data_IF_082996568660
#
_entry.id   IF_082996568660
#
_cell.length_a   1.000
_cell.length_b   1.000
_cell.length_c   1.000
_cell.angle_alpha   90.00
_cell.angle_beta   90.00
_cell.angle_gamma   90.00
#
_symmetry.space_group_name_H-M   'P 1'
#
loop_
_entity.id
_entity.type
_entity.pdbx_description
1 polymer ?
#
# COMPACT_ATOMS: atom_id res chain seq x y z
N UNK A 1 -31.69 0.47 -1.82
CA UNK A 1 -32.45 -0.79 -2.00
C UNK A 1 -33.69 -0.73 -1.23
N UNK A 2 -34.60 -1.52 -1.79
CA UNK A 2 -36.14 -1.47 -1.26
C UNK A 2 -36.33 -2.05 0.04
N UNK A 3 -37.18 -1.49 0.68
CA UNK A 3 -37.42 -2.01 2.18
C UNK A 3 -38.62 -3.46 2.22
N UNK A 4 -38.15 -4.25 1.85
CA UNK A 4 -38.76 -5.41 2.64
C UNK A 4 -38.02 -5.76 3.66
N UNK A 5 -39.38 -6.19 4.51
CA UNK A 5 -39.81 -6.67 5.79
C UNK A 5 -38.79 -8.47 6.35
N UNK A 6 -37.93 -8.04 6.79
CA UNK A 6 -37.48 -9.06 6.82
C UNK A 6 -38.00 -9.92 8.01
N UNK A 7 -38.86 -10.93 7.53
CA UNK A 7 -39.61 -11.61 8.72
C UNK A 7 -38.94 -12.60 9.16
N UNK A 8 -38.12 -12.91 10.28
CA UNK A 8 -37.27 -14.00 10.64
C UNK A 8 -38.04 -15.26 10.77
N UNK A 9 -37.77 -16.29 10.16
CA UNK A 9 -38.47 -17.78 9.76
C UNK A 9 -37.57 -18.36 11.29
N UNK A 10 -39.18 -19.15 11.73
CA UNK A 10 -38.50 -19.81 13.19
C UNK A 10 -37.39 -20.46 13.49
N UNK A 11 -36.92 -20.94 12.38
CA UNK A 11 -36.01 -22.24 12.41
C UNK A 11 -34.49 -21.13 12.48
N UNK A 12 -34.83 -19.91 12.81
CA UNK A 12 -33.14 -19.40 12.27
C UNK A 12 -32.45 -18.51 13.54
N UNK A 13 -33.67 -18.72 15.30
CA UNK A 13 -33.44 -18.40 15.87
C UNK A 13 -31.85 -18.22 16.61
N UNK A 14 -31.40 -19.32 16.51
CA UNK A 14 -30.16 -19.46 17.28
C UNK A 14 -29.11 -18.75 16.41
N UNK A 15 -29.08 -18.60 15.29
CA UNK A 15 -27.86 -17.89 14.24
C UNK A 15 -27.90 -16.26 15.06
N UNK A 16 -28.88 -15.89 16.03
CA UNK A 16 -28.68 -14.56 16.77
C UNK A 16 -28.96 -14.57 18.29
N UNK A 17 -29.13 -16.11 18.73
CA UNK A 17 -28.62 -15.55 19.89
C UNK A 17 -28.02 -15.17 21.32
N UNK A 18 -28.41 -15.13 22.39
CA UNK A 18 -27.62 -14.44 23.18
C UNK A 18 -25.87 -15.20 23.10
N UNK A 19 -24.82 -14.17 22.84
CA UNK A 19 -23.30 -14.94 23.15
C UNK A 19 -22.70 -15.37 22.28
N UNK A 20 -23.40 -15.43 20.73
CA UNK A 20 -23.00 -15.61 19.69
C UNK A 20 -22.48 -14.81 18.45
N UNK A 21 -21.60 -14.79 17.96
CA UNK A 21 -21.05 -13.90 17.04
C UNK A 21 -21.93 -14.07 15.81
N UNK A 22 -21.77 -12.50 15.51
CA UNK A 22 -22.43 -12.03 14.28
C UNK A 22 -21.45 -11.19 13.36
N UNK A 23 -21.55 -10.54 12.01
CA UNK A 23 -21.11 -9.62 11.68
C UNK A 23 -21.79 -8.46 11.85
N UNK A 24 -21.78 -7.15 12.20
CA UNK A 24 -22.20 -5.60 11.86
C UNK A 24 -21.76 -4.69 11.53
N UNK A 25 -23.12 -4.27 10.47
CA UNK A 25 -22.85 -2.87 9.69
C UNK A 25 -23.34 -1.85 10.50
N UNK A 26 -22.95 -0.23 9.71
CA UNK A 26 -23.93 0.63 10.65
C UNK A 26 -24.18 1.43 9.10
N UNK A 27 -24.89 2.70 8.82
CA UNK A 27 -25.24 4.07 8.34
C UNK A 27 -24.68 5.05 9.01
N UNK A 28 -24.12 5.15 9.87
CA UNK A 28 -22.97 6.05 10.66
C UNK A 28 -21.67 5.57 10.18
N UNK A 29 -21.35 7.15 9.95
CA UNK A 29 -20.42 7.79 8.59
C UNK A 29 -18.70 6.89 8.35
N UNK A 30 -18.32 6.23 9.63
CA UNK A 30 -17.01 5.98 10.41
C UNK A 30 -17.29 4.25 9.80
N UNK A 31 -18.43 3.65 10.46
CA UNK A 31 -18.51 2.34 10.38
C UNK A 31 -19.65 2.07 8.87
N UNK A 32 -20.03 3.16 8.42
CA UNK A 32 -20.88 2.69 6.66
C UNK A 32 -19.59 1.94 5.52
N UNK A 33 -20.46 1.01 5.25
CA UNK A 33 -19.98 0.64 4.00
C UNK A 33 -19.12 -1.25 4.76
N UNK A 34 -18.87 -1.36 5.81
CA UNK A 34 -17.92 -1.85 6.50
C UNK A 34 -18.94 -3.14 7.30
N UNK A 35 -18.41 -4.14 7.58
CA UNK A 35 -18.80 -5.16 8.33
C UNK A 35 -17.75 -5.95 10.02
N UNK A 36 -18.54 -5.88 10.88
CA UNK A 36 -17.50 -5.96 11.93
C UNK A 36 -17.98 -7.27 13.00
N UNK A 37 -17.16 -7.99 13.33
CA UNK A 37 -17.48 -8.95 14.20
C UNK A 37 -17.92 -8.02 15.46
N UNK A 38 -18.99 -8.95 15.70
CA UNK A 38 -19.46 -8.84 17.05
C UNK A 38 -20.20 -9.83 17.83
N UNK A 39 -20.40 -9.86 19.36
CA UNK A 39 -21.03 -10.46 20.00
C UNK A 39 -22.67 -10.25 20.57
N UNK A 40 -23.69 -10.89 19.89
CA UNK A 40 -24.83 -10.26 20.77
C UNK A 40 -25.26 -10.49 22.11
N UNK A 41 -24.98 -9.62 22.71
CA UNK A 41 -25.38 -9.15 24.21
C UNK A 41 -27.08 -9.31 24.74
N UNK A 42 -27.91 -8.72 23.34
CA UNK A 42 -29.18 -8.77 24.06
C UNK A 42 -29.73 -9.14 22.66
N UNK A 43 -30.36 -10.14 22.05
CA UNK A 43 -31.33 -10.16 20.95
C UNK A 43 -32.49 -9.80 21.30
N UNK A 44 -33.26 -9.39 19.87
CA UNK A 44 -34.63 -9.12 19.97
C UNK A 44 -35.51 -9.52 20.46
N UNK A 45 -36.70 -9.35 21.47
CA UNK A 45 -37.92 -9.93 21.99
C UNK A 45 -38.44 -11.07 20.63
N UNK A 46 -38.83 -12.08 20.46
CA UNK A 46 -39.40 -13.44 19.59
C UNK A 46 -40.95 -12.35 19.56
N UNK A 47 -41.54 -11.76 20.25
CA UNK A 47 -42.83 -11.18 19.52
C UNK A 47 -42.37 -9.42 19.92
N UNK A 48 -42.56 -8.49 18.58
CA UNK A 48 -42.53 -7.61 19.08
C UNK A 48 -43.78 -6.47 19.28
N UNK A 49 -43.68 -5.94 20.54
CA UNK A 49 -44.67 -5.35 21.21
C UNK A 49 -44.92 -4.31 20.40
N UNK A 50 -43.88 -3.90 19.50
CA UNK A 50 -44.32 -2.67 19.00
C UNK A 50 -44.04 -2.62 17.81
N UNK A 51 -44.75 -2.36 16.44
CA UNK A 51 -44.20 -2.85 15.00
C UNK A 51 -43.21 -1.54 14.68
N UNK A 52 -42.29 -2.44 14.56
CA UNK A 52 -40.74 -1.74 13.64
C UNK A 52 -39.72 -1.50 14.49
N UNK A 53 -39.11 -1.82 15.68
CA UNK A 53 -37.81 -1.92 16.59
C UNK A 53 -37.53 -3.30 16.63
N UNK A 54 -36.94 -4.03 15.59
CA UNK A 54 -36.21 -5.09 15.81
C UNK A 54 -35.08 -4.61 16.17
N UNK A 55 -34.03 -4.31 17.57
CA UNK A 55 -32.74 -4.15 17.55
C UNK A 55 -31.82 -5.02 18.54
N UNK A 56 -30.58 -5.33 18.18
CA UNK A 56 -29.99 -6.32 18.81
C UNK A 56 -28.76 -5.42 20.02
N UNK A 57 -28.67 -5.74 21.06
CA UNK A 57 -27.60 -5.26 21.43
C UNK A 57 -26.33 -5.97 21.66
N UNK A 58 -24.90 -5.56 21.14
CA UNK A 58 -24.00 -5.74 20.28
C UNK A 58 -23.03 -5.04 21.07
N UNK A 59 -21.76 -6.12 21.27
CA UNK A 59 -20.27 -5.95 21.44
C UNK A 59 -19.38 -6.34 20.88
N UNK A 60 -18.94 -5.24 20.11
CA UNK A 60 -17.56 -5.30 18.90
C UNK A 60 -16.64 -5.93 19.35
N UNK A 61 -16.60 -6.95 18.78
CA UNK A 61 -14.91 -7.67 19.22
C UNK A 61 -13.59 -6.62 19.10
N UNK A 62 -13.45 -5.95 18.08
CA UNK A 62 -12.54 -5.56 17.50
C UNK A 62 -12.26 -3.55 17.67
N UNK A 63 -13.47 -3.45 17.99
CA UNK A 63 -13.63 -1.77 18.19
C UNK A 63 -13.86 -1.65 19.62
N UNK A 64 -13.07 -0.54 20.37
CA UNK A 64 -13.35 0.63 21.68
C UNK A 64 -13.30 1.78 21.47
N UNK A 65 -13.88 2.03 22.61
CA UNK A 65 -14.12 3.51 23.20
C UNK A 65 -12.50 3.86 23.36
N UNK A 66 -12.55 5.37 23.62
CA UNK A 66 -11.27 5.90 23.90
C UNK A 66 -10.82 5.19 25.72
N UNK A 67 -11.79 5.22 26.56
CA UNK A 67 -11.57 4.53 27.64
C UNK A 67 -11.18 2.99 27.81
N UNK A 68 -10.51 1.84 26.36
CA UNK A 68 -10.56 0.89 26.51
C UNK A 68 -11.58 -0.34 26.39
N UNK A 69 -12.48 0.46 26.81
CA UNK A 69 -13.67 -0.66 26.95
C UNK A 69 -14.37 -0.66 25.51
N UNK A 70 -14.69 -1.80 25.25
CA UNK A 70 -15.25 -2.71 24.09
C UNK A 70 -16.43 -1.86 23.58
N UNK A 71 -16.38 -1.53 22.36
CA UNK A 71 -17.72 -0.72 21.87
C UNK A 71 -19.08 -1.73 22.13
N UNK A 72 -19.98 -0.89 22.81
CA UNK A 72 -21.41 -1.33 22.57
C UNK A 72 -22.33 -0.62 22.30
N UNK A 73 -23.27 -1.43 21.52
CA UNK A 73 -24.36 -0.27 20.65
C UNK A 73 -25.51 -1.18 20.20
N UNK A 74 -26.35 -0.71 20.31
CA UNK A 74 -28.00 -1.42 19.65
C UNK A 74 -27.83 -0.62 18.34
N UNK A 75 -28.36 -2.07 17.30
CA UNK A 75 -28.17 -1.93 15.82
C UNK A 75 -29.74 -2.54 15.48
N UNK A 76 -29.71 -2.22 14.60
CA UNK A 76 -31.31 -2.41 13.72
C UNK A 76 -30.91 -4.08 13.03
N UNK A 77 -31.84 -5.01 13.09
CA UNK A 77 -31.82 -5.96 12.50
C UNK A 77 -31.38 -6.13 11.18
N UNK A 78 -31.53 -5.60 10.32
CA UNK A 78 -31.20 -4.71 9.01
C UNK A 78 -29.57 -4.65 8.93
N UNK A 79 -28.84 -4.32 10.05
CA UNK A 79 -27.21 -4.04 9.51
C UNK A 79 -26.85 -5.65 10.59
N UNK A 80 -27.21 -6.64 10.77
CA UNK A 80 -26.80 -7.32 11.64
C UNK A 80 -27.11 -9.07 10.75
N UNK A 81 -25.81 -9.64 10.12
CA UNK A 81 -26.38 -10.98 9.96
C UNK A 81 -24.85 -11.96 10.26
N UNK A 82 -24.89 -13.46 10.52
CA UNK A 82 -24.64 -14.31 10.98
C UNK A 82 -22.79 -14.01 10.46
N UNK A 83 -21.82 -14.69 11.11
CA UNK A 83 -20.70 -15.31 10.64
C UNK A 83 -20.63 -16.05 9.13
N UNK A 84 -20.13 -15.36 8.05
CA UNK A 84 -19.95 -15.81 6.45
C UNK A 84 -19.43 -17.64 7.08
N UNK A 85 -19.88 -18.28 6.34
CA UNK A 85 -19.27 -19.79 6.03
C UNK A 85 -18.06 -19.55 6.17
N UNK A 86 -17.49 -21.20 6.71
CA UNK A 86 -15.68 -20.60 6.41
C UNK A 86 -15.20 -21.41 4.98
N UNK A 87 -14.16 -20.79 4.50
CA UNK A 87 -13.91 -21.28 3.20
C UNK A 87 -14.29 -22.62 2.76
N UNK A 88 -14.65 -23.35 1.46
CA UNK A 88 -14.70 -24.92 1.36
C UNK A 88 -13.53 -25.60 1.66
N UNK A 89 -12.22 -25.14 1.67
CA UNK A 89 -11.41 -26.24 2.16
C UNK A 89 -10.93 -26.01 3.45
N UNK A 90 -11.08 -27.24 4.01
CA UNK A 90 -10.34 -27.00 5.43
C UNK A 90 -8.92 -26.48 5.80
N UNK A 91 -8.11 -26.36 4.86
CA UNK A 91 -6.71 -25.91 5.12
C UNK A 91 -6.76 -24.74 4.81
N UNK A 92 -5.88 -23.63 4.99
CA UNK A 92 -5.38 -22.60 5.25
C UNK A 92 -4.60 -21.90 3.76
N UNK A 93 -5.30 -22.70 2.83
CA UNK A 93 -4.56 -22.75 1.64
C UNK A 93 -5.17 -21.26 1.00
N UNK A 94 -4.27 -19.97 0.73
CA UNK A 94 -4.28 -18.75 0.64
C UNK A 94 -5.56 -19.10 -0.98
N UNK A 95 -6.57 -18.93 -0.66
CA UNK A 95 -7.87 -18.42 -1.83
C UNK A 95 -7.14 -17.63 -2.95
N UNK A 96 -7.52 -18.21 -4.15
CA UNK A 96 -7.20 -17.52 -6.16
C UNK A 96 -8.10 -16.68 -5.79
N UNK A 97 -8.18 -15.27 -5.73
CA UNK A 97 -8.38 -14.57 -6.51
C UNK A 97 -8.52 -14.13 -8.08
N UNK A 98 -8.96 -13.43 -8.52
CA UNK A 98 -9.17 -13.28 -10.53
C UNK A 98 -9.53 -11.90 -10.33
N UNK A 99 -9.20 -11.25 -11.20
CA UNK A 99 -9.48 -9.98 -11.28
C UNK A 99 -10.91 -9.73 -11.54
N UNK A 100 -11.84 -8.94 -11.69
CA UNK A 100 -13.59 -8.66 -11.16
C UNK A 100 -14.04 -9.42 -10.34
N UNK A 101 -13.45 -10.02 -9.23
CA UNK A 101 -14.18 -10.69 -8.13
C UNK A 101 -14.40 -9.81 -7.10
N UNK A 102 -15.56 -9.81 -6.52
CA UNK A 102 -15.86 -9.49 -5.78
C UNK A 102 -15.63 -9.81 -4.10
N UNK A 103 -14.81 -9.42 -3.65
CA UNK A 103 -14.18 -9.33 -2.50
C UNK A 103 -14.31 -8.70 -0.98
N UNK A 104 -14.46 -9.12 0.30
CA UNK A 104 -14.43 -8.02 1.60
C UNK A 104 -13.02 -8.04 1.82
N UNK A 105 -12.29 -6.94 1.81
CA UNK A 105 -11.06 -6.72 2.45
C UNK A 105 -10.59 -6.31 3.61
N UNK A 106 -9.82 -7.35 4.28
CA UNK A 106 -9.93 -6.78 6.09
C UNK A 106 -8.75 -5.68 6.02
N UNK A 107 -9.58 -4.56 6.50
CA UNK A 107 -8.56 -3.35 6.84
C UNK A 107 -9.52 -2.74 8.38
N UNK A 108 -8.75 -2.06 9.20
CA UNK A 108 -9.42 -1.10 9.95
C UNK A 108 -10.22 -1.66 11.04
N UNK A 109 -10.13 -2.68 11.23
CA UNK A 109 -10.76 -3.88 12.23
C UNK A 109 -12.79 -4.27 11.89
N UNK A 110 -12.58 -4.75 10.48
CA UNK A 110 -13.65 -4.75 9.65
C UNK A 110 -13.52 -5.16 8.61
N UNK A 111 -14.46 -5.90 7.61
CA UNK A 111 -14.49 -6.38 6.04
C UNK A 111 -14.84 -5.24 5.26
N UNK A 112 -14.55 -4.80 4.27
CA UNK A 112 -15.14 -4.24 3.32
C UNK A 112 -14.91 -4.43 2.05
N UNK A 113 -16.46 -4.36 1.41
CA UNK A 113 -16.47 -4.63 0.03
C UNK A 113 -15.92 -3.98 -1.02
N UNK A 114 -15.18 -4.40 -1.52
CA UNK A 114 -14.55 -4.35 -3.23
C UNK A 114 -13.96 -5.25 -4.50
N UNK A 115 -13.40 -4.74 -4.85
CA UNK A 115 -13.64 -5.75 -6.34
C UNK A 115 -12.10 -5.82 -7.01
N UNK A 116 -11.77 -6.98 -7.06
CA UNK A 116 -10.22 -7.21 -7.48
C UNK A 116 -9.65 -6.56 -8.82
N UNK A 117 -8.96 -5.65 -8.77
CA UNK A 117 -8.55 -4.92 -10.04
C UNK A 117 -7.11 -5.33 -10.68
N UNK A 118 -6.01 -5.67 -9.94
CA UNK A 118 -5.00 -6.39 -10.67
C UNK A 118 -4.58 -7.63 -9.45
N UNK A 119 -3.79 -8.62 -10.14
CA UNK A 119 -3.08 -9.50 -9.37
C UNK A 119 -1.70 -10.02 -9.83
N UNK A 120 -0.85 -9.33 -9.19
CA UNK A 120 0.31 -8.94 -9.27
C UNK A 120 1.54 -10.46 -7.58
N UNK A 121 2.39 -10.34 -8.40
CA UNK A 121 3.31 -11.34 -8.01
C UNK A 121 2.86 -12.79 -8.70
N UNK A 122 3.94 -13.77 -8.38
CA UNK A 122 4.04 -15.28 -8.16
C UNK A 122 3.67 -15.94 -7.11
N UNK A 123 2.77 -17.04 -7.43
CA UNK A 123 2.41 -18.16 -5.96
C UNK A 123 2.39 -17.18 -5.11
N UNK A 124 3.51 -17.75 -4.17
CA UNK A 124 3.16 -17.40 -2.81
C UNK A 124 3.56 -15.95 -2.36
N UNK A 125 3.86 -14.72 -2.97
CA UNK A 125 4.06 -13.48 -2.77
C UNK A 125 3.09 -12.83 -3.70
N UNK A 126 2.29 -13.75 -4.29
CA UNK A 126 0.72 -12.99 -4.74
C UNK A 126 0.24 -11.72 -4.20
N UNK A 127 -0.29 -10.68 -4.48
CA UNK A 127 -0.94 -9.44 -3.45
C UNK A 127 -1.46 -9.08 -5.18
N UNK A 128 -2.89 -8.61 -4.47
CA UNK A 128 -3.71 -8.14 -4.74
C UNK A 128 -4.42 -7.25 -4.68
N UNK A 129 -4.43 -6.23 -5.96
CA UNK A 129 -5.14 -4.58 -5.92
C UNK A 129 -6.46 -4.47 -5.68
N UNK A 130 -6.92 -4.12 -4.53
CA UNK A 130 -8.47 -4.52 -4.51
C UNK A 130 -9.05 -2.85 -4.38
N UNK A 131 -10.01 -2.72 -5.39
CA UNK A 131 -10.92 -1.25 -5.34
C UNK A 131 -11.67 -1.15 -4.52
N UNK A 132 -11.61 -0.54 -3.60
CA UNK A 132 -12.68 -0.28 -2.25
C UNK A 132 -13.67 1.07 -2.67
N UNK A 133 -14.35 1.06 -2.50
CA UNK A 133 -15.88 1.78 -2.40
C UNK A 133 -16.05 3.26 -1.88
N UNK A 134 -16.21 3.78 -1.59
CA UNK A 134 -16.99 5.40 -1.01
C UNK A 134 -15.30 5.67 -0.04
N UNK A 135 -14.49 6.53 -0.49
CA UNK A 135 -14.31 6.99 -1.52
C UNK A 135 -13.31 5.64 -2.47
N UNK A 136 -14.05 6.08 -3.29
CA UNK A 136 -12.61 4.98 -4.97
C UNK A 136 -11.29 4.93 -4.48
N UNK A 137 -10.68 4.17 -3.84
CA UNK A 137 -9.65 3.48 -3.41
C UNK A 137 -8.80 2.14 -3.82
N UNK A 138 -7.64 2.03 -4.35
CA UNK A 138 -6.80 1.06 -4.74
C UNK A 138 -6.28 0.43 -3.62
N UNK A 139 -6.41 -0.58 -3.03
CA UNK A 139 -5.13 -0.98 -2.17
C UNK A 139 -4.83 -2.22 -2.05
N UNK A 140 -3.50 -2.94 -1.72
CA UNK A 140 -2.73 -4.12 -1.75
C UNK A 140 -2.93 -4.66 -0.82
N UNK A 141 -3.62 -5.84 -1.11
CA UNK A 141 -3.56 -7.02 -0.06
C UNK A 141 -3.06 -8.39 -0.39
N UNK A 142 -2.57 -9.17 0.82
CA UNK A 142 -2.46 -10.57 0.37
C UNK A 142 -3.57 -11.08 0.83
N UNK A 143 -3.36 -12.75 0.13
CA UNK A 143 -4.71 -13.49 -0.02
C UNK A 143 -5.44 -13.41 1.82
N UNK A 144 -4.41 -13.65 2.46
CA UNK A 144 -4.93 -14.03 3.97
C UNK A 144 -5.76 -12.77 4.73
N UNK A 145 -5.93 -11.61 3.46
CA UNK A 145 -6.30 -10.19 3.90
C UNK A 145 -7.75 -10.26 3.15
N UNK A 146 -7.80 -11.32 1.87
CA UNK A 146 -9.71 -11.28 1.63
C UNK A 146 -10.12 -13.00 2.04
N UNK A 147 -11.50 -12.08 1.85
CA UNK A 147 -12.37 -13.45 1.25
C UNK A 147 -13.16 -12.99 0.31
N UNK A 148 -13.96 -14.27 -0.17
CA UNK A 148 -14.81 -13.83 -1.13
C UNK A 148 -16.09 -13.27 -0.51
N UNK A 149 -16.65 -12.03 -1.18
CA UNK A 149 -17.94 -11.47 -0.60
C UNK A 149 -18.92 -12.14 -0.81
N UNK A 150 -19.81 -12.23 0.49
CA UNK A 150 -21.25 -12.96 0.44
C UNK A 150 -21.99 -12.18 0.84
N UNK A 151 -23.18 -12.52 0.36
CA UNK A 151 -24.61 -11.22 0.70
C UNK A 151 -25.63 -12.08 1.37
N UNK A 152 -26.46 -12.02 2.65
CA UNK A 152 -27.25 -12.49 3.36
C UNK A 152 -28.36 -12.42 3.26
N UNK A 153 -29.08 -12.98 2.35
CA UNK A 153 -29.90 -12.84 1.75
C UNK A 153 -31.39 -13.76 1.86
N UNK A 154 -32.38 -13.76 2.80
CA UNK A 154 -33.49 -14.31 2.59
C UNK A 154 -32.95 -15.57 3.46
N UNK A 155 -32.08 -15.79 4.44
CA UNK A 155 -31.38 -16.55 5.56
C UNK A 155 -30.68 -17.35 4.84
N UNK A 156 -29.98 -16.96 3.79
CA UNK A 156 -28.80 -17.81 2.89
C UNK A 156 -27.78 -16.71 2.61
N UNK A 157 -26.62 -17.53 2.55
CA UNK A 157 -25.17 -16.78 1.60
C UNK A 157 -25.57 -16.35 0.09
N UNK A 158 -25.30 -15.75 -0.52
CA UNK A 158 -25.47 -15.85 -1.76
C UNK A 158 -24.09 -14.93 -2.13
N UNK A 159 -23.47 -16.38 -3.24
CA UNK A 159 -21.71 -15.26 -3.87
C UNK A 159 -22.66 -14.49 -4.59
N UNK A 160 -22.30 -13.08 -4.83
CA UNK A 160 -22.77 -12.16 -6.10
C UNK A 160 -21.70 -12.35 -7.24
N UNK A 161 -21.91 -12.13 -8.44
CA UNK A 161 -21.37 -12.59 -9.62
C UNK A 161 -20.45 -11.20 -9.92
N UNK A 162 -19.26 -11.78 -10.72
CA UNK A 162 -17.95 -11.14 -10.82
C UNK A 162 -18.70 -9.64 -11.69
N UNK A 163 -17.77 -8.52 -10.74
CA UNK A 163 -18.29 -7.09 -11.72
C UNK A 163 -17.75 -7.07 -13.13
N UNK A 164 -18.57 -6.36 -13.93
CA UNK A 164 -17.80 -6.52 -15.58
C UNK A 164 -18.11 -5.23 -15.66
N UNK A 165 -16.96 -4.96 -16.64
CA UNK A 165 -16.68 -3.46 -16.80
C UNK A 165 -17.51 -2.86 -18.21
N UNK A 166 -18.84 -2.64 -17.49
CA UNK A 166 -19.48 -1.79 -18.41
C UNK A 166 -20.80 -1.05 -17.39
N UNK A 167 -21.03 -0.09 -17.59
CA UNK A 167 -21.87 1.17 -16.79
C UNK A 167 -21.74 2.02 -15.50
N UNK A 168 -20.72 3.32 -15.99
CA UNK A 168 -20.88 4.59 -15.62
C UNK A 168 -20.26 5.30 -16.29
N UNK A 169 -20.38 6.08 -17.62
CA UNK A 169 -20.36 7.06 -18.13
C UNK A 169 -21.43 7.93 -17.58
N UNK A 170 -21.31 8.97 -16.27
CA UNK A 170 -22.06 10.10 -16.14
C UNK A 170 -21.33 11.71 -16.50
N UNK A 171 -21.24 11.87 -17.41
CA UNK A 171 -20.78 13.10 -17.99
C UNK A 171 -20.08 14.18 -17.20
N UNK A 172 -18.69 14.49 -17.57
CA UNK A 172 -18.05 15.69 -16.84
C UNK A 172 -17.83 16.66 -18.06
N UNK A 173 -18.01 17.58 -18.34
CA UNK A 173 -17.47 19.07 -19.61
C UNK A 173 -15.98 18.80 -19.41
N UNK A 174 -15.41 19.20 -20.68
CA UNK A 174 -14.09 19.47 -20.74
C UNK A 174 -14.37 21.17 -21.01
N UNK A 175 -14.20 21.61 -19.96
CA UNK A 175 -13.44 23.25 -20.08
C UNK A 175 -11.93 23.37 -20.59
N UNK A 176 -11.64 23.89 -21.95
CA UNK A 176 -10.93 24.37 -22.16
C UNK A 176 -10.23 25.57 -21.22
N UNK A 177 -8.49 25.49 -21.39
CA UNK A 177 -7.50 26.76 -21.27
C UNK A 177 -6.01 26.14 -21.65
N UNK A 178 -5.77 26.39 -22.86
CA UNK A 178 -4.75 27.18 -22.85
C UNK A 178 -3.80 26.78 -23.05
N UNK A 179 -2.17 26.01 -23.30
CA UNK A 179 -0.61 26.10 -23.28
C UNK A 179 -1.00 27.25 -24.35
N UNK A 180 0.26 28.01 -24.06
CA UNK A 180 0.78 29.08 -25.02
C UNK A 180 1.81 28.36 -26.13
N UNK A 181 2.21 28.30 -27.43
CA UNK A 181 3.29 28.08 -28.28
C UNK A 181 4.55 28.94 -27.54
N UNK A 182 5.73 28.32 -27.86
CA UNK A 182 6.62 28.99 -28.63
C UNK A 182 7.22 28.04 -29.60
N UNK A 183 7.53 29.00 -30.93
CA UNK A 183 7.80 28.22 -32.15
C UNK A 183 9.40 28.19 -32.43
N UNK A 184 9.69 27.78 -32.88
CA UNK A 184 10.99 27.83 -33.74
C UNK A 184 11.27 26.54 -35.07
N UNK A 185 11.93 27.58 -36.13
CA UNK A 185 11.34 26.81 -37.62
C UNK A 185 12.48 26.07 -38.15
N UNK A 186 12.46 25.06 -38.65
CA UNK A 186 13.24 24.41 -39.87
C UNK A 186 14.52 25.47 -40.48
N UNK A 187 15.52 24.49 -40.61
CA UNK A 187 16.06 24.00 -41.92
C UNK A 187 16.98 22.96 -42.00
N UNK A 188 16.82 22.46 -43.35
CA UNK A 188 17.16 21.05 -43.91
C UNK A 188 18.28 21.07 -44.51
N UNK A 189 19.02 19.69 -44.83
CA UNK A 189 20.03 19.19 -45.67
C UNK A 189 21.52 18.97 -44.69
N UNK A 190 22.00 17.71 -45.20
CA UNK A 190 21.16 16.55 -46.18
C UNK A 190 22.63 14.89 -45.46
N UNK A 191 21.92 14.03 -46.14
CA UNK A 191 22.48 13.00 -46.56
C UNK A 191 23.44 12.33 -45.68
N UNK A 192 22.85 11.12 -45.66
CA UNK A 192 23.85 9.88 -45.49
C UNK A 192 25.72 9.45 -45.29
N UNK A 193 26.08 8.17 -44.55
CA UNK A 193 25.96 7.08 -45.16
C UNK A 193 25.85 5.93 -43.96
N UNK A 194 25.63 5.11 -43.56
CA UNK A 194 25.65 4.16 -42.74
C UNK A 194 26.61 3.27 -43.54
N UNK A 195 27.36 2.62 -42.29
CA UNK A 195 28.59 1.50 -42.68
C UNK A 195 28.06 0.91 -41.21
N UNK A 196 27.70 -0.31 -41.18
CA UNK A 196 28.15 -1.50 -40.63
C UNK A 196 28.71 -2.33 -41.29
N UNK A 197 29.90 -3.16 -40.06
CA UNK A 197 30.72 -4.09 -40.33
C UNK A 197 30.88 -5.30 -39.39
N UNK A 198 30.16 -6.09 -40.07
CA UNK A 198 30.22 -7.68 -39.11
C UNK A 198 31.20 -8.61 -39.34
N UNK A 199 31.62 -9.35 -38.78
CA UNK A 199 31.97 -10.66 -38.62
C UNK A 199 33.97 -10.76 -38.79
N UNK A 200 34.42 -11.60 -39.19
CA UNK A 200 34.65 -12.81 -38.82
C UNK A 200 35.74 -13.45 -38.72
N UNK A 201 35.81 -14.52 -38.13
CA UNK A 201 37.13 -15.47 -38.28
C UNK A 201 37.86 -16.27 -39.16
N UNK A 202 38.58 -16.69 -39.00
CA UNK A 202 39.03 -18.15 -40.57
C UNK A 202 40.31 -17.36 -40.82
N UNK A 203 41.90 -17.78 -41.18
CA UNK A 203 42.32 -19.21 -40.68
C UNK A 203 43.18 -20.17 -42.14
N UNK A 204 44.58 -20.48 -41.68
CA UNK A 204 44.78 -21.39 -42.79
C UNK A 204 45.34 -20.79 -43.73
N UNK A 205 47.20 -21.12 -43.81
CA UNK A 205 48.08 -21.33 -44.82
C UNK A 205 48.64 -21.31 -46.08
N UNK A 206 49.34 -21.27 -46.28
CA UNK A 206 50.47 -21.72 -47.57
C UNK A 206 50.69 -20.35 -48.22
N UNK A 207 52.20 -20.55 -48.81
CA UNK A 207 53.32 -20.83 -48.56
C UNK A 207 54.04 -20.96 -50.06
N UNK A 208 55.31 -20.80 -50.06
CA UNK A 208 56.32 -20.31 -50.83
C UNK A 208 57.31 -19.52 -50.85
N UNK A 209 58.83 -20.35 -50.49
CA UNK A 209 60.28 -20.50 -51.05
C UNK A 209 60.14 -19.98 -51.84
N UNK A 210 61.57 -19.59 -51.12
CA UNK A 210 62.54 -19.30 -52.05
C UNK A 210 64.28 -19.57 -51.61
N UNK A 211 65.16 -20.22 -52.10
CA UNK A 211 66.21 -21.35 -51.73
C UNK A 211 67.48 -20.16 -51.92
N UNK A 212 68.40 -19.85 -50.79
CA UNK A 212 69.93 -19.98 -51.33
C UNK A 212 70.76 -21.17 -50.31
N UNK A 213 71.49 -21.94 -51.08
CA UNK A 213 72.23 -22.71 -50.43
C UNK A 213 73.99 -22.47 -50.16
N UNK A 214 74.81 -23.27 -49.95
CA UNK A 214 75.84 -23.47 -49.97
C UNK A 214 77.13 -22.88 -48.91
N UNK A 215 77.63 -23.28 -48.31
CA UNK A 215 78.37 -24.73 -48.01
C UNK A 215 79.25 -24.28 -46.28
N UNK A 216 79.30 -24.85 -45.50
CA UNK A 216 79.84 -26.31 -44.93
C UNK A 216 81.15 -25.96 -44.10
N UNK A 217 81.73 -26.59 -43.22
CA UNK A 217 82.59 -26.79 -42.25
C UNK A 217 82.71 -27.78 -40.78
N UNK A 218 82.40 -28.99 -40.87
CA UNK A 218 82.36 -30.24 -40.43
C UNK A 218 83.19 -30.02 -38.34
N UNK A 219 82.19 -31.01 -37.63
CA UNK A 219 83.03 -31.56 -36.51
C UNK A 219 83.18 -31.18 -34.99
N UNK A 220 82.39 -32.06 -34.50
CA UNK A 220 82.57 -32.83 -33.08
C UNK A 220 83.13 -31.90 -32.04
N UNK A 221 82.18 -31.58 -30.88
CA UNK A 221 82.37 -32.29 -29.41
C UNK A 221 81.41 -31.84 -28.94
N UNK A 222 81.13 -32.98 -28.01
CA UNK A 222 80.19 -33.49 -27.00
C UNK A 222 80.37 -32.75 -25.52
N UNK A 223 79.13 -32.11 -25.24
CA UNK A 223 79.38 -31.58 -23.73
C UNK A 223 77.65 -31.61 -23.26
N UNK A 224 77.12 -32.09 -22.25
CA UNK A 224 75.93 -31.42 -21.27
C UNK A 224 75.08 -30.57 -21.30
N UNK A 225 74.01 -31.52 -21.51
CA UNK A 225 72.45 -31.26 -21.44
C UNK A 225 72.48 -30.30 -19.90
N UNK A 226 72.70 -29.26 -20.14
CA UNK A 226 72.44 -28.27 -19.28
C UNK A 226 70.73 -27.40 -19.13
N UNK A 227 70.08 -27.89 -18.45
CA UNK A 227 68.57 -27.76 -18.76
C UNK A 227 68.63 -26.17 -18.43
N UNK A 228 68.61 -25.62 -19.27
CA UNK A 228 68.24 -23.85 -19.55
C UNK A 228 67.14 -23.25 -18.36
N UNK A 229 66.36 -23.17 -17.42
CA UNK A 229 65.22 -22.60 -17.11
C UNK A 229 64.83 -21.43 -17.87
N UNK A 230 63.85 -21.65 -19.15
CA UNK A 230 62.93 -21.02 -19.77
C UNK A 230 61.93 -20.54 -19.07
N UNK A 231 61.55 -20.38 -17.87
CA UNK A 231 60.73 -19.71 -17.28
C UNK A 231 61.16 -18.48 -16.44
N UNK A 232 61.59 -17.32 -16.59
CA UNK A 232 61.56 -15.98 -16.33
C UNK A 232 61.87 -14.89 -16.87
N UNK A 233 62.34 -14.90 -18.27
CA UNK A 233 62.72 -13.75 -19.15
C UNK A 233 61.28 -12.82 -19.46
N UNK A 234 60.21 -13.50 -19.52
CA UNK A 234 58.94 -12.95 -19.99
C UNK A 234 58.38 -11.99 -19.21
N UNK A 235 58.49 -12.07 -17.81
CA UNK A 235 57.48 -11.74 -16.96
C UNK A 235 58.11 -10.23 -16.33
N UNK A 236 59.75 -10.40 -16.98
CA UNK A 236 61.03 -9.38 -16.32
C UNK A 236 60.94 -7.95 -17.61
N UNK A 237 59.70 -8.45 -18.88
CA UNK A 237 59.72 -7.57 -19.73
C UNK A 237 58.88 -6.50 -19.42
N UNK A 238 57.67 -7.04 -18.65
CA UNK A 238 56.44 -6.19 -17.94
C UNK A 238 57.33 -5.28 -17.15
N UNK A 239 57.94 -5.83 -16.15
CA UNK A 239 58.28 -5.14 -15.13
C UNK A 239 58.99 -3.77 -15.26
N UNK A 240 59.93 -3.86 -16.89
CA UNK A 240 60.38 -2.56 -17.23
C UNK A 240 59.78 -1.75 -18.21
N UNK A 241 58.43 -2.42 -18.55
CA UNK A 241 57.53 -1.17 -19.16
C UNK A 241 57.48 0.12 -18.80
N UNK A 242 58.16 1.56 -19.37
CA UNK A 242 58.00 2.74 -18.90
C UNK A 242 56.57 3.00 -18.88
N UNK A 243 55.44 2.18 -19.40
CA UNK A 243 53.90 2.57 -19.80
C UNK A 243 52.86 2.24 -18.29
N UNK A 244 53.67 0.79 -18.40
CA UNK A 244 52.78 0.38 -16.68
C UNK A 244 53.69 1.01 -15.26
N UNK A 245 54.76 1.54 -15.54
CA UNK A 245 55.04 2.37 -14.58
C UNK A 245 54.37 3.52 -14.31
N UNK A 246 54.01 3.99 -15.31
CA UNK A 246 53.17 5.51 -15.64
C UNK A 246 51.64 5.35 -14.49
N UNK A 247 50.69 3.96 -15.42
CA UNK A 247 49.35 3.66 -14.80
C UNK A 247 49.64 3.29 -13.31
N UNK A 248 50.48 2.78 -12.90
CA UNK A 248 50.82 2.44 -11.96
C UNK A 248 51.46 3.61 -10.65
N UNK A 249 51.76 4.68 -11.48
CA UNK A 249 51.66 6.16 -10.83
C UNK A 249 50.21 6.50 -10.53
N UNK A 250 49.20 6.31 -10.97
CA UNK A 250 47.83 6.72 -10.64
C UNK A 250 47.24 6.23 -9.90
N UNK A 251 46.42 7.76 -9.14
CA UNK A 251 45.61 7.75 -7.83
C UNK A 251 45.14 6.45 -7.52
N UNK A 252 44.37 6.06 -8.54
CA UNK A 252 43.71 4.68 -7.89
C UNK A 252 44.85 3.55 -7.61
N UNK A 253 46.01 3.36 -8.26
CA UNK A 253 46.77 2.66 -7.75
C UNK A 253 47.53 2.81 -6.91
N UNK A 254 47.85 4.03 -6.33
CA UNK A 254 48.00 4.62 -5.32
C UNK A 254 47.33 4.54 -3.59
N UNK A 255 46.05 4.50 -4.04
CA UNK A 255 45.27 4.21 -3.18
C UNK A 255 44.66 2.92 -2.67
N UNK A 256 44.69 2.22 -3.65
CA UNK A 256 44.68 0.48 -3.64
C UNK A 256 45.83 -0.23 -4.35
N UNK A 257 46.93 -0.24 -3.73
CA UNK A 257 48.24 -0.89 -4.49
C UNK A 257 47.99 -2.30 -4.94
N UNK A 258 48.13 -2.81 -5.99
CA UNK A 258 48.10 -3.94 -6.98
C UNK A 258 49.30 -4.43 -7.65
N UNK A 259 49.36 -5.81 -7.60
CA UNK A 259 50.65 -6.70 -8.49
C UNK A 259 50.16 -7.83 -9.15
N UNK A 260 49.14 -7.45 -9.74
CA UNK A 260 48.83 -8.74 -10.74
C UNK A 260 49.42 -9.27 -11.57
N UNK A 261 49.67 -10.73 -11.98
CA UNK A 261 50.52 -11.88 -12.04
C UNK A 261 50.10 -11.59 -13.74
N UNK A 262 48.95 -11.87 -14.22
CA UNK A 262 48.82 -11.27 -15.82
C UNK A 262 49.18 -13.23 -16.65
N UNK A 263 49.32 -14.00 -15.87
CA UNK A 263 49.09 -15.55 -16.15
C UNK A 263 48.59 -16.32 -17.42
N UNK A 264 47.35 -15.06 -17.75
CA UNK A 264 46.89 -16.10 -18.78
C UNK A 264 46.91 -15.90 -20.04
N UNK A 265 47.72 -14.09 -19.66
CA UNK A 265 48.97 -13.84 -20.94
C UNK A 265 49.97 -14.57 -21.06
N UNK A 266 50.38 -15.69 -20.82
CA UNK A 266 51.67 -16.50 -21.15
C UNK A 266 51.27 -17.46 -22.35
N UNK A 267 49.78 -17.46 -22.68
CA UNK A 267 49.41 -18.04 -23.95
C UNK A 267 49.04 -17.13 -25.23
N UNK A 268 49.73 -15.70 -24.59
CA UNK A 268 49.06 -14.65 -26.24
C UNK A 268 50.26 -14.47 -26.91
N UNK A 269 50.20 -13.93 -27.68
CA UNK A 269 51.52 -13.62 -29.11
C UNK A 269 52.56 -12.10 -28.20
N UNK A 270 53.47 -12.20 -28.23
CA UNK A 270 54.47 -11.22 -26.97
C UNK A 270 54.39 -9.68 -27.87
N UNK A 271 53.60 -9.76 -28.79
CA UNK A 271 53.62 -8.32 -29.09
C UNK A 271 52.65 -7.34 -28.87
N UNK A 272 51.07 -8.11 -28.25
CA UNK A 272 50.10 -8.09 -27.76
C UNK A 272 50.50 -8.15 -26.25
N UNK A 273 51.00 -8.50 -25.26
CA UNK A 273 51.09 -9.09 -24.07
C UNK A 273 51.00 -7.20 -23.33
N UNK A 274 51.79 -6.60 -23.29
CA UNK A 274 51.68 -4.91 -23.22
C UNK A 274 50.52 -3.93 -23.40
N UNK A 275 50.02 -4.12 -24.47
CA UNK A 275 48.53 -3.87 -24.67
C UNK A 275 47.50 -4.47 -23.58
N UNK A 276 47.80 -5.79 -23.90
CA UNK A 276 46.75 -6.62 -23.10
C UNK A 276 46.61 -6.17 -21.58
N UNK A 277 47.97 -6.37 -20.51
CA UNK A 277 47.91 -6.12 -19.29
C UNK A 277 47.87 -4.58 -18.86
N UNK A 278 48.64 -3.42 -19.95
CA UNK A 278 47.80 -1.88 -20.20
C UNK A 278 45.98 -2.16 -19.81
N UNK A 279 45.63 -2.78 -20.75
CA UNK A 279 43.66 -2.57 -21.34
C UNK A 279 43.76 -3.35 -19.91
N UNK A 280 43.77 -4.72 -18.89
CA UNK A 280 43.59 -4.77 -17.60
C UNK A 280 43.89 -3.73 -16.51
N UNK A 281 44.86 -3.05 -16.71
CA UNK A 281 45.25 -2.32 -15.58
C UNK A 281 44.23 -1.01 -15.48
N UNK A 282 44.25 0.01 -17.11
CA UNK A 282 42.99 0.88 -17.10
C UNK A 282 41.65 0.29 -16.71
N UNK A 283 41.39 -0.71 -17.20
CA UNK A 283 39.94 -1.22 -16.97
C UNK A 283 40.13 -1.28 -15.11
N UNK A 284 41.12 -1.60 -14.20
CA UNK A 284 40.89 -1.85 -12.74
C UNK A 284 40.72 -0.18 -12.26
N UNK A 285 41.53 0.72 -13.12
CA UNK A 285 41.36 2.08 -12.83
C UNK A 285 40.10 2.75 -13.04
N UNK A 286 39.33 2.21 -13.82
CA UNK A 286 38.30 2.66 -14.23
C UNK A 286 37.36 2.20 -13.36
N UNK A 287 37.11 1.22 -12.96
CA UNK A 287 36.45 0.39 -12.24
C UNK A 287 36.69 1.32 -10.81
N UNK A 288 37.25 1.75 -10.05
CA UNK A 288 37.59 2.03 -9.04
C UNK A 288 37.39 3.52 -9.06
N UNK A 289 37.57 4.04 -10.07
CA UNK A 289 37.22 5.80 -10.22
C UNK A 289 35.81 5.72 -10.67
N UNK A 290 35.12 4.93 -10.83
CA UNK A 290 33.70 4.92 -11.08
C UNK A 290 32.44 4.59 -9.96
N UNK A 291 33.07 3.55 -9.32
CA UNK A 291 32.74 3.31 -8.17
C UNK A 291 32.69 4.95 -6.70
N UNK A 292 34.10 5.67 -6.99
CA UNK A 292 34.25 6.92 -6.22
C UNK A 292 33.53 7.78 -6.87
N UNK A 293 32.38 7.77 -7.83
CA UNK A 293 31.27 8.70 -8.64
C UNK A 293 30.35 8.52 -8.38
N UNK A 294 29.65 7.05 -7.88
CA UNK A 294 28.74 6.81 -7.60
C UNK A 294 27.74 7.35 -6.24
N UNK A 295 26.76 8.04 -7.27
CA UNK A 295 26.16 9.06 -6.08
C UNK A 295 24.62 7.71 -6.05
N UNK A 296 23.99 8.10 -4.79
CA UNK A 296 22.93 7.44 -3.97
C UNK A 296 21.70 7.57 -4.93
N UNK A 297 21.54 7.89 -6.46
CA UNK A 297 20.57 8.58 -7.36
C UNK A 297 20.55 7.76 -8.45
N UNK A 298 22.41 6.67 -8.39
CA UNK A 298 22.88 6.05 -9.46
C UNK A 298 21.90 4.50 -9.97
N UNK A 299 22.16 4.12 -10.95
CA UNK A 299 21.76 3.12 -11.59
C UNK A 299 21.90 2.23 -10.76
N UNK A 300 21.24 0.82 -10.61
CA UNK A 300 21.26 -0.44 -9.98
C UNK A 300 22.26 -0.99 -10.70
N UNK A 301 22.38 -0.83 -11.70
CA UNK A 301 22.89 -1.91 -13.14
C UNK A 301 24.17 -1.10 -13.22
N UNK A 302 24.72 -0.12 -12.76
CA UNK A 302 25.67 0.42 -12.70
C UNK A 302 26.60 -0.37 -12.27
N UNK A 303 26.29 -0.79 -10.57
CA UNK A 303 26.73 -1.52 -9.84
C UNK A 303 26.95 -2.97 -10.18
N UNK A 304 25.83 -3.54 -10.75
CA UNK A 304 25.61 -4.91 -11.41
C UNK A 304 26.79 -5.19 -12.62
N UNK A 305 26.95 -3.85 -13.70
CA UNK A 305 28.07 -3.95 -14.58
C UNK A 305 29.38 -3.98 -14.01
N UNK A 306 30.04 -3.21 -13.41
CA UNK A 306 31.07 -3.00 -12.48
C UNK A 306 31.15 -4.06 -11.42
N UNK A 307 30.33 -5.02 -11.04
CA UNK A 307 30.89 -6.05 -10.67
C UNK A 307 31.24 -7.58 -11.37
N UNK A 308 30.19 -7.68 -12.58
CA UNK A 308 30.10 -8.53 -13.68
C UNK A 308 31.81 -8.17 -14.33
N UNK A 309 32.35 -7.07 -14.37
CA UNK A 309 34.35 -6.81 -15.09
C UNK A 309 34.81 -7.68 -14.01
N UNK A 310 34.59 -7.41 -12.67
CA UNK A 310 35.77 -7.83 -10.75
C UNK A 310 36.43 -9.18 -11.74
N UNK A 311 35.21 -10.66 -12.00
CA UNK A 311 36.16 -12.33 -12.16
C UNK A 311 37.40 -11.82 -13.09
N UNK A 312 36.95 -11.25 -14.34
CA UNK A 312 37.68 -10.75 -15.25
C UNK A 312 39.38 -10.55 -14.82
N UNK A 313 39.55 -9.28 -13.78
CA UNK A 313 40.27 -8.81 -13.01
C UNK A 313 41.18 -9.88 -12.08
N UNK A 314 40.18 -10.67 -11.47
CA UNK A 314 40.50 -11.60 -10.61
C UNK A 314 42.06 -12.92 -11.68
N UNK A 315 41.04 -13.24 -12.57
CA UNK A 315 42.05 -14.02 -13.31
C UNK A 315 43.38 -13.65 -13.63
N UNK A 316 43.39 -12.25 -13.85
CA UNK A 316 44.66 -11.83 -14.17
C UNK A 316 45.59 -11.00 -13.10
N UNK A 317 44.91 -11.70 -11.75
CA UNK A 317 45.93 -11.36 -10.30
C UNK A 317 45.19 -10.35 -9.40
N UNK A 318 44.21 -9.26 -10.07
CA UNK A 318 43.75 -8.13 -8.83
C UNK A 318 43.42 -9.06 -8.05
N UNK A 319 43.28 -8.28 -6.57
CA UNK A 319 42.95 -8.33 -5.63
C UNK A 319 41.91 -7.10 -5.44
N UNK A 320 40.58 -7.60 -6.01
CA UNK A 320 39.47 -7.14 -6.52
C UNK A 320 37.66 -7.25 -5.30
N UNK A 321 38.79 -7.93 -3.74
CA UNK A 321 38.36 -7.97 -2.47
C UNK A 321 37.37 -6.80 -1.60
N UNK A 322 37.93 -5.88 -1.74
CA UNK A 322 37.50 -4.67 -1.03
C UNK A 322 36.44 -4.00 -1.82
N UNK A 323 37.25 -4.18 -3.18
CA UNK A 323 35.78 -3.31 -4.39
C UNK A 323 34.90 -4.01 -4.42
N UNK A 324 34.82 -5.61 -4.50
CA UNK A 324 33.98 -6.43 -4.53
C UNK A 324 32.75 -5.75 -3.44
N UNK A 325 33.61 -5.93 -2.29
CA UNK A 325 32.72 -5.90 -0.83
C UNK A 325 31.48 -4.45 -0.86
N UNK A 326 32.99 -3.64 -1.25
CA UNK A 326 32.11 -1.78 -1.48
C UNK A 326 31.28 -1.95 -2.71
N UNK A 327 30.78 -2.67 -3.29
CA UNK A 327 29.95 -2.46 -4.51
C UNK A 327 28.77 -3.28 -3.28
N UNK A 328 29.09 -4.55 -2.97
CA UNK A 328 27.97 -5.27 -2.25
C UNK A 328 27.27 -4.15 -1.29
N UNK A 329 28.04 -4.09 0.11
CA UNK A 329 27.27 -2.62 0.63
C UNK A 329 26.74 -1.62 -0.12
N UNK A 330 27.02 -0.84 -1.03
CA UNK A 330 26.13 -0.13 -1.86
C UNK A 330 24.94 -0.36 -2.16
N UNK A 331 25.09 -2.09 -2.85
CA UNK A 331 24.00 -2.25 -3.56
C UNK A 331 23.21 -2.53 -1.58
N UNK A 332 23.46 -3.16 -0.62
CA UNK A 332 22.49 -3.14 0.37
C UNK A 332 22.00 -1.61 0.85
N UNK A 333 22.62 -0.47 0.82
CA UNK A 333 22.55 0.65 1.08
C UNK A 333 21.51 0.98 0.53
N UNK A 334 21.44 0.78 -1.03
CA UNK A 334 20.74 1.05 -1.80
C UNK A 334 19.25 0.60 -1.66
N UNK A 335 19.15 -1.05 -1.82
CA UNK A 335 17.99 -1.51 -1.33
C UNK A 335 16.72 -1.40 -0.25
N UNK A 336 17.99 -0.88 0.86
CA UNK A 336 17.22 0.05 2.53
C UNK A 336 16.95 1.24 1.75
N UNK A 337 17.45 1.99 1.39
CA UNK A 337 16.76 3.25 0.90
C UNK A 337 15.59 3.35 0.16
N UNK A 338 15.67 2.41 -0.93
CA UNK A 338 14.25 2.12 -1.67
C UNK A 338 13.07 1.46 -0.60
N UNK A 339 13.14 0.75 0.40
CA UNK A 339 12.42 0.21 1.41
C UNK A 339 11.80 2.01 1.95
N UNK A 340 12.35 2.60 2.65
CA UNK A 340 12.35 3.59 3.44
C UNK A 340 11.67 4.11 2.62
N UNK A 341 11.87 4.51 1.81
CA UNK A 341 10.70 5.60 0.29
C UNK A 341 9.93 5.22 0.81
N UNK A 342 9.98 3.51 0.32
CA UNK A 342 8.05 2.72 0.33
C UNK A 342 7.50 3.35 1.44
N UNK A 343 8.31 2.80 2.92
CA UNK A 343 7.41 3.16 4.07
C UNK A 343 7.44 4.36 4.08
N UNK A 344 7.82 5.65 3.82
CA UNK A 344 7.97 7.18 3.80
C UNK A 344 6.19 7.32 2.98
N UNK A 345 6.09 6.55 1.67
CA UNK A 345 5.01 7.07 0.99
C UNK A 345 3.65 6.24 1.61
N UNK A 346 3.91 5.40 1.76
CA UNK A 346 2.30 4.43 3.09
C UNK A 346 2.27 5.45 4.30
N UNK A 347 3.19 5.91 5.18
CA UNK A 347 3.07 7.16 5.71
C UNK A 347 2.11 7.89 5.49
N UNK A 348 2.95 8.76 4.36
CA UNK A 348 2.24 10.30 4.00
C UNK A 348 1.06 9.88 3.43
N UNK A 349 0.66 8.98 2.89
CA UNK A 349 -0.71 7.99 2.40
C UNK A 349 -1.50 8.28 3.68
N UNK A 350 -1.21 7.66 4.86
CA UNK A 350 -2.10 7.03 6.00
C UNK A 350 -2.20 8.80 6.76
N UNK A 351 -0.96 9.69 6.90
CA UNK A 351 -1.35 11.25 7.31
C UNK A 351 -2.23 11.81 6.67
N UNK A 352 -2.44 11.65 5.41
CA UNK A 352 -3.21 12.84 4.29
C UNK A 352 -4.51 12.02 4.55
N UNK A 353 -5.07 10.76 4.96
CA UNK A 353 -6.45 10.14 5.10
C UNK A 353 -6.92 10.64 6.56
N UNK A 354 -6.04 10.39 7.69
CA UNK A 354 -6.57 11.26 8.99
C UNK A 354 -6.59 12.89 9.29
N UNK A 355 -5.84 13.72 8.43
CA UNK A 355 -6.36 14.77 8.18
C UNK A 355 -7.72 15.32 7.28
N UNK A 356 -7.70 14.26 6.52
CA UNK A 356 -8.88 14.32 5.53
C UNK A 356 -10.21 14.18 6.62
N UNK A 357 -10.43 12.65 7.24
CA UNK A 357 -11.01 12.41 8.80
C UNK A 357 -11.21 13.37 9.39
N UNK A 358 -10.01 14.09 9.92
CA UNK A 358 -10.31 15.17 11.00
C UNK A 358 -11.30 16.32 10.75
N UNK A 359 -11.09 16.72 9.31
CA UNK A 359 -11.60 18.00 8.70
C UNK A 359 -13.16 17.46 8.69
N UNK A 360 -13.32 16.35 8.12
CA UNK A 360 -14.83 16.09 8.31
C UNK A 360 -15.54 15.91 9.75
N UNK A 361 -14.83 15.36 10.85
CA UNK A 361 -15.00 15.08 12.02
C UNK A 361 -14.67 17.10 12.53
N UNK A 362 -14.22 17.88 12.03
CA UNK A 362 -14.57 19.32 12.59
C UNK A 362 -15.18 19.60 12.21
N UNK A 363 -15.83 19.70 11.03
CA UNK A 363 -17.16 20.22 10.04
C UNK A 363 -18.49 19.42 10.72
N UNK A 364 -18.45 18.24 11.13
CA UNK A 364 -19.94 17.85 11.88
C UNK A 364 -19.41 18.36 13.38
N UNK A 365 -18.45 18.50 14.16
CA UNK A 365 -18.91 19.29 15.05
C UNK A 365 -18.99 20.78 15.21
N UNK A 366 -18.47 21.38 14.07
CA UNK A 366 -19.27 23.15 13.86
C UNK A 366 -20.71 22.81 14.11
N UNK A 367 -21.43 22.18 13.02
CA UNK A 367 -21.99 22.10 12.87
C UNK A 367 -23.47 21.50 14.32
N UNK A 368 -23.18 20.32 15.24
CA UNK A 368 -23.69 20.32 15.97
C UNK A 368 -23.27 21.46 17.16
N UNK A 369 -22.24 21.95 17.24
CA UNK A 369 -22.44 23.38 18.06
C UNK A 369 -23.50 24.61 17.45
N UNK A 370 -23.50 24.16 16.61
CA UNK A 370 -24.85 25.72 15.96
C UNK A 370 -26.39 25.31 16.13
N UNK A 371 -26.56 23.52 16.39
CA UNK A 371 -27.23 22.72 16.61
C UNK A 371 -27.60 23.19 17.94
N UNK A 372 -27.06 22.74 19.16
CA UNK A 372 -27.19 22.93 20.27
C UNK A 372 -27.50 24.37 20.65
N UNK A 373 -26.50 25.62 20.41
CA UNK A 373 -27.44 27.13 20.02
C UNK A 373 -28.74 27.39 20.05
N UNK A 374 -28.89 26.53 18.97
CA UNK A 374 -30.75 26.67 18.23
C UNK A 374 -31.69 26.60 19.52
N UNK A 375 -31.13 24.88 20.07
CA UNK A 375 -31.99 24.46 21.23
C UNK A 375 -31.72 24.62 22.72
N UNK A 376 -30.74 25.88 22.65
CA UNK A 376 -30.69 26.30 24.55
C UNK A 376 -31.43 27.54 24.59
N UNK A 377 -31.44 28.58 22.87
CA UNK A 377 -32.14 29.66 22.54
C UNK A 377 -33.94 29.29 22.84
N UNK A 378 -34.17 27.59 21.84
CA UNK A 378 -35.43 27.20 21.87
C UNK A 378 -35.80 26.87 23.94
N UNK A 379 -35.36 26.55 24.14
CA UNK A 379 -35.31 26.46 25.97
C UNK A 379 -35.23 27.41 26.82
N UNK A 380 -34.53 28.93 26.55
CA UNK A 380 -35.22 29.71 26.97
C UNK A 380 -36.36 30.29 26.84
N UNK A 381 -36.90 30.08 25.72
CA UNK A 381 -38.22 30.34 25.20
C UNK A 381 -39.63 29.60 25.89
N UNK A 382 -39.25 27.88 25.74
CA UNK A 382 -40.05 27.36 26.44
C UNK A 382 -40.51 27.71 28.07
N UNK A 383 -39.19 28.48 28.39
CA UNK A 383 -38.91 28.22 30.16
C UNK A 383 -40.06 29.65 30.42
N UNK A 384 -39.60 30.51 29.89
CA UNK A 384 -40.52 31.70 29.72
C UNK A 384 -41.98 31.54 29.65
N UNK A 385 -42.63 30.76 28.18
CA UNK A 385 -43.66 30.66 28.17
C UNK A 385 -44.58 30.06 29.47
N UNK A 386 -43.81 28.96 29.65
CA UNK A 386 -44.27 28.17 31.25
C UNK A 386 -44.79 29.15 32.34
N UNK A 387 -43.58 29.75 32.32
CA UNK A 387 -43.55 30.92 33.65
C UNK A 387 -44.99 32.30 33.70
N UNK A 388 -44.82 32.69 32.56
CA UNK A 388 -46.27 33.13 32.01
C UNK A 388 -47.29 32.45 32.44
N UNK A 389 -47.96 31.08 31.82
CA UNK A 389 -48.96 29.80 32.29
C UNK A 389 -48.86 30.20 33.94
N UNK A 390 -48.15 29.50 34.44
CA UNK A 390 -48.30 29.40 35.64
C UNK A 390 -49.08 30.37 36.18
N UNK A 391 -48.31 31.87 35.78
CA UNK A 391 -48.85 33.43 35.99
C UNK A 391 -50.30 32.73 36.32
N UNK A 392 -50.44 32.97 34.98
CA UNK A 392 -51.72 32.98 34.88
C UNK A 392 -53.29 31.98 35.42
N UNK A 393 -52.45 30.81 35.59
CA UNK A 393 -53.30 29.47 36.53
C UNK A 393 -53.44 29.73 37.55
N UNK A 394 -52.11 30.31 38.45
CA UNK A 394 -52.29 30.95 39.86
C UNK A 394 -53.40 32.11 39.59
N UNK A 395 -53.61 33.26 38.49
CA UNK A 395 -54.88 34.34 38.82
C UNK A 395 -56.36 33.40 38.65
N UNK A 396 -56.40 32.59 38.04
CA UNK A 396 -57.32 31.90 37.73
C UNK A 396 -58.12 30.83 38.86
N UNK A 397 -56.47 30.18 39.39
CA UNK A 397 -57.17 29.32 40.66
C UNK A 397 -58.12 30.61 41.54
N UNK A 398 -57.22 31.82 42.21
CA UNK A 398 -57.54 32.91 42.75
C UNK A 398 -59.18 33.13 42.86
N UNK A 399 -59.35 33.44 41.42
CA UNK A 399 -60.62 33.75 41.20
C UNK A 399 -61.70 32.77 41.27
N UNK A 400 -61.07 31.33 40.95
CA UNK A 400 -62.07 29.96 41.28
C UNK A 400 -62.76 30.00 42.70
N UNK A 401 -61.50 30.47 43.78
CA UNK A 401 -61.80 30.31 45.26
C UNK A 401 -62.52 31.46 45.50
N UNK A 402 -62.72 32.41 45.10
CA UNK A 402 -63.28 33.79 45.26
C UNK A 402 -65.06 33.48 44.76
N UNK A 403 -64.34 33.16 43.08
CA UNK A 403 -66.58 32.52 42.91
C UNK A 403 -66.76 31.68 44.08
N UNK A 404 -66.30 30.60 44.65
CA UNK A 404 -66.86 29.05 45.38
C UNK A 404 -67.10 29.83 46.10
N UNK A 405 -66.52 31.08 46.90
CA UNK A 405 -66.36 31.41 48.45
C UNK A 405 -68.15 32.16 48.13
N UNK A 406 -68.42 33.04 46.79
CA UNK A 406 -69.48 33.59 46.87
C UNK A 406 -70.64 32.87 46.94
N UNK A 407 -70.58 31.84 45.61
CA UNK A 407 -71.78 30.47 45.68
C UNK A 407 -71.87 30.49 47.16
N UNK A 408 -71.15 29.80 48.08
CA UNK A 408 -71.16 29.04 49.04
C UNK A 408 -72.36 29.85 49.70
N UNK A 409 -71.59 31.27 50.26
CA UNK A 409 -72.76 32.44 50.77
C UNK A 409 -74.25 32.66 49.81
N UNK A 410 -74.26 32.50 48.83
CA UNK A 410 -75.78 32.62 48.31
C UNK A 410 -76.40 31.39 48.45
N UNK A 411 -75.76 30.09 48.68
CA UNK A 411 -76.38 28.89 49.28
C UNK A 411 -76.63 28.95 50.61
N UNK A 412 -76.01 29.34 51.12
CA UNK A 412 -76.03 29.93 52.22
C UNK A 412 -77.56 30.36 52.86
N UNK A 413 -77.35 31.75 52.32
CA UNK A 413 -78.69 32.63 52.40
C UNK A 413 -79.73 32.24 51.74
N UNK A 414 -80.14 31.47 50.78
CA UNK A 414 -81.08 30.92 49.99
C UNK A 414 -81.47 29.87 50.77
N UNK A 415 -80.77 28.64 51.92
CA UNK A 415 -80.54 28.07 52.89
C UNK A 415 -82.01 28.55 53.58
N UNK A 416 -81.24 29.76 54.59
CA UNK A 416 -81.63 30.31 55.18
C UNK A 416 -83.45 31.00 54.77
N UNK A 417 -83.53 31.68 53.87
CA UNK A 417 -84.83 31.89 53.70
C UNK A 417 -85.65 30.96 53.25
N UNK A 418 -85.05 29.73 52.32
CA UNK A 418 -86.21 28.55 52.07
C UNK A 418 -86.95 28.12 53.54
N UNK A 419 -86.06 28.05 54.93
CA UNK A 419 -86.80 27.34 55.78
C UNK A 419 -87.85 28.28 56.85
N UNK A 420 -88.03 29.66 56.67
CA UNK A 420 -88.94 30.40 57.18
C UNK A 420 -90.20 29.80 56.69
N UNK A 421 -91.54 29.38 57.93
CA UNK A 421 -92.44 28.97 57.72
C UNK A 421 -93.54 29.85 56.67
N UNK A 422 -94.35 29.98 55.72
CA UNK A 422 -95.55 30.49 55.23
C UNK A 422 -96.42 30.60 56.71
N UNK A 423 -96.68 31.84 56.98
CA UNK A 423 -97.50 32.08 58.37
C UNK A 423 -98.35 31.76 57.31
N UNK A 424 -99.75 31.42 57.99
CA UNK A 424 -101.34 31.41 58.51
C UNK A 424 -101.52 31.68 59.80
#
# INVERSE_FOLDING_TARGET
MSSSSMKMSPGNIDLFAKDTLVEVSSDERWLSGGWFVAKVLDPPPPSPTTPGKMEFLVEYQSLFWWSRSKLVKRVDIKFVRPLPPPPPNDEQEQQRFEVNDVVDAYRNNGWWVGVVSKVLGEEEQRVYSVLLGNPSRTINFRSSELRFHLDWIGDKWIQPQKQNKMSSEVGEKRGKQMEAETNSEKRKRGTHVKFLFKGKECGGAEGSVDKIDVEDSSTTEAAAVDNMPYQNQNLRSLESSLVLRFVQSLEEFQLMPQKPHFRPLDECEVVFREGLALKYMMTFVNVVKEISKLQVNASGSIMDSLLKSLPELESHGFNVKDVRNRLLDLQTIKRSQEHLQTKLAKVKCEIKMRTHEGTEINAELIDAIEKIKVLEEKKARLISMNEENNSETAKLKSSDISLNEHIQNVEHNFAILATFPRGD
#
